data_IF_457153355468
#
_entry.id   IF_457153355468
#
_cell.length_a   1.000
_cell.length_b   1.000
_cell.length_c   1.000
_cell.angle_alpha   90.00
_cell.angle_beta   90.00
_cell.angle_gamma   90.00
#
_symmetry.space_group_name_H-M   'P 1'
#
loop_
_entity.id
_entity.type
_entity.pdbx_description
1 polymer ?
#
# COMPACT_ATOMS: atom_id res chain seq x y z
N UNK A 1 0.16 6.93 19.22
CA UNK A 1 -0.53 6.34 18.57
C UNK A 1 0.68 5.60 17.61
N UNK A 2 0.83 3.96 18.31
CA UNK A 2 2.14 3.52 17.17
C UNK A 2 1.15 3.18 16.37
N UNK A 3 2.05 3.36 14.72
CA UNK A 3 0.52 2.55 13.56
C UNK A 3 0.71 1.34 13.58
N UNK A 4 -0.33 0.64 14.06
CA UNK A 4 -0.28 -0.87 13.59
C UNK A 4 -0.47 -1.11 12.45
N UNK A 5 0.41 -1.60 11.75
CA UNK A 5 0.49 -2.26 10.45
C UNK A 5 -0.30 -3.41 10.31
N UNK A 6 -1.46 -2.68 9.61
CA UNK A 6 -2.85 -3.88 8.98
C UNK A 6 -2.12 -4.40 8.32
N UNK A 7 -2.66 -6.20 9.26
CA UNK A 7 -1.56 -7.23 8.08
C UNK A 7 -3.32 -6.90 7.29
N UNK A 8 -2.54 -7.70 5.86
CA UNK A 8 -3.72 -8.07 4.95
C UNK A 8 -3.53 -9.85 4.56
N UNK A 9 -4.95 -10.18 4.57
CA UNK A 9 -4.73 -11.57 3.95
C UNK A 9 -3.78 -11.83 2.73
N UNK A 10 -3.27 -13.30 2.58
CA UNK A 10 -2.08 -13.67 1.35
C UNK A 10 -3.33 -13.69 0.51
N UNK A 11 -2.75 -12.62 -0.49
CA UNK A 11 -3.67 -12.77 -1.84
C UNK A 11 -4.71 -11.32 -1.98
N UNK A 12 -4.55 -10.67 -0.78
CA UNK A 12 -5.46 -9.75 -1.13
C UNK A 12 -5.13 -8.46 -2.04
N UNK A 13 -3.78 -8.49 -2.16
CA UNK A 13 -3.45 -7.36 -2.99
C UNK A 13 -3.81 -7.60 -4.47
N UNK A 14 -3.70 -9.11 -4.61
CA UNK A 14 -4.27 -9.56 -5.73
C UNK A 14 -6.13 -9.48 -5.97
N UNK A 15 -6.69 -9.78 -5.15
CA UNK A 15 -8.24 -9.28 -4.78
C UNK A 15 -8.23 -8.25 -5.60
N UNK A 16 -8.09 -7.31 -4.90
CA UNK A 16 -8.24 -5.58 -5.66
C UNK A 16 -7.47 -5.01 -6.85
N UNK A 17 -5.74 -5.60 -7.09
CA UNK A 17 -5.55 -4.65 -7.90
C UNK A 17 -5.55 -5.69 -9.73
N UNK A 18 -6.11 -7.32 -8.74
CA UNK A 18 -5.79 -8.17 -10.38
C UNK A 18 -4.45 -8.16 -10.13
N UNK A 19 -3.60 -9.55 -11.41
CA UNK A 19 -2.08 -10.17 -10.97
C UNK A 19 -1.33 -9.06 -12.12
N UNK A 20 -1.73 -8.05 -12.82
CA UNK A 20 -1.12 -7.44 -14.02
C UNK A 20 -0.87 -5.92 -13.91
N UNK A 21 -1.72 -5.28 -12.79
CA UNK A 21 -1.72 -3.88 -12.65
C UNK A 21 -1.09 -3.75 -11.02
N UNK A 22 -0.45 -2.65 -11.20
CA UNK A 22 0.51 -2.02 -9.79
C UNK A 22 -0.74 -0.93 -9.64
N UNK A 23 -1.11 -0.15 -10.41
CA UNK A 23 -2.43 0.61 -9.67
C UNK A 23 -3.51 0.70 -10.23
N UNK A 24 -4.54 1.14 -9.44
CA UNK A 24 -5.81 0.82 -10.07
C UNK A 24 -6.62 2.28 -8.83
N UNK A 25 -7.29 2.65 -10.36
CA UNK A 25 -8.57 4.01 -9.44
C UNK A 25 -9.62 3.29 -9.65
N UNK A 26 -10.38 3.36 -8.58
CA UNK A 26 -12.01 3.33 -8.40
C UNK A 26 -12.44 4.40 -7.87
N UNK A 27 -13.69 4.39 -8.89
CA UNK A 27 -14.34 6.11 -8.86
C UNK A 27 -15.49 5.83 -8.03
N UNK A 28 -16.18 4.36 -7.31
CA UNK A 28 -16.28 4.19 -6.54
C UNK A 28 -16.35 2.62 -6.09
N UNK A 29 -15.80 2.72 -4.26
CA UNK A 29 -15.07 2.05 -3.78
C UNK A 29 -16.06 1.07 -2.38
N UNK A 30 -16.19 -0.16 -2.28
CA UNK A 30 -16.19 0.12 -1.18
C UNK A 30 -15.52 -1.49 -0.69
N UNK A 31 -15.64 -1.13 0.25
CA UNK A 31 -14.50 -1.50 1.20
C UNK A 31 -14.97 -2.86 2.75
N UNK A 32 -15.09 -3.64 3.02
CA UNK A 32 -15.31 -4.75 4.41
C UNK A 32 -15.03 -3.69 5.44
N UNK A 33 -13.98 -3.08 5.32
CA UNK A 33 -12.89 -2.85 6.42
C UNK A 33 -11.65 -3.10 6.11
N UNK A 34 -11.42 -4.28 5.44
CA UNK A 34 -10.26 -4.76 4.85
C UNK A 34 -9.05 -3.90 4.36
N UNK A 35 -9.00 -2.68 4.00
CA UNK A 35 -7.95 -1.91 3.41
C UNK A 35 -8.34 -0.66 4.49
N UNK A 36 -9.43 -0.10 4.86
CA UNK A 36 -9.89 1.78 4.88
C UNK A 36 -10.20 1.02 6.62
N UNK A 37 -10.16 0.02 7.10
CA UNK A 37 -10.18 -0.28 8.49
C UNK A 37 -12.02 0.37 8.55
N UNK A 38 -12.42 1.13 10.45
CA UNK A 38 -12.84 1.62 11.05
C UNK A 38 -13.52 3.08 9.91
N UNK A 39 -12.55 3.56 8.72
CA UNK A 39 -12.67 4.67 7.88
C UNK A 39 -13.53 3.93 6.72
N UNK A 40 -13.62 2.83 6.71
CA UNK A 40 -14.20 1.87 4.94
C UNK A 40 -15.34 2.85 4.60
N UNK A 41 -16.92 2.88 5.57
CA UNK A 41 -17.62 3.36 5.00
C UNK A 41 -17.87 5.01 4.95
N UNK A 42 -16.20 5.28 5.19
CA UNK A 42 -16.28 7.24 4.46
C UNK A 42 -15.60 7.00 3.39
N UNK A 43 -15.38 6.41 2.63
CA UNK A 43 -13.95 5.86 1.17
C UNK A 43 -15.68 6.11 0.29
N UNK A 44 -15.62 6.82 -0.77
CA UNK A 44 -16.24 6.71 -2.11
C UNK A 44 -15.36 6.73 -2.85
N UNK A 45 -14.27 6.92 -3.13
CA UNK A 45 -13.11 6.62 -4.44
C UNK A 45 -11.85 6.44 -3.80
N UNK A 46 -11.31 5.49 -4.32
CA UNK A 46 -9.60 4.68 -4.05
C UNK A 46 -8.78 5.35 -4.61
N UNK A 47 -7.74 5.18 -4.37
CA UNK A 47 -6.49 4.65 -5.08
C UNK A 47 -5.85 3.78 -4.76
N UNK A 48 -5.64 2.74 -4.92
CA UNK A 48 -4.79 1.63 -4.64
C UNK A 48 -3.43 1.00 -5.67
N UNK A 49 -2.51 1.45 -5.06
CA UNK A 49 -0.99 1.01 -5.70
C UNK A 49 -0.24 -0.67 -4.44
N UNK A 50 0.06 -1.35 -5.74
CA UNK A 50 0.91 -2.35 -4.74
C UNK A 50 2.44 -1.96 -4.22
N UNK A 51 2.89 -1.85 -3.68
CA UNK A 51 4.15 -1.72 -2.98
C UNK A 51 5.41 -3.03 -3.26
N UNK A 52 6.61 -3.38 -3.76
CA UNK A 52 7.31 -4.18 -3.66
C UNK A 52 8.19 -3.75 -3.14
N UNK A 53 8.57 -3.62 -1.99
CA UNK A 53 10.18 -2.90 -1.35
C UNK A 53 11.05 -3.57 -1.94
N UNK A 54 11.28 -4.47 -1.76
CA UNK A 54 12.58 -5.92 -2.09
C UNK A 54 11.95 -7.20 -2.04
N UNK A 55 13.08 -7.77 -2.30
CA UNK A 55 12.63 -9.67 -2.55
C UNK A 55 12.56 -9.57 -0.89
N UNK A 56 13.03 -9.28 0.04
CA UNK A 56 13.00 -9.86 1.07
C UNK A 56 12.00 -9.50 1.99
N UNK A 57 11.12 -8.15 1.71
CA UNK A 57 10.19 -7.93 1.94
C UNK A 57 8.51 -8.63 1.72
N UNK A 58 8.07 -8.33 2.58
CA UNK A 58 6.47 -8.82 1.85
C UNK A 58 6.00 -7.79 0.79
N UNK A 59 5.09 -7.74 0.22
CA UNK A 59 4.31 -7.23 -0.64
C UNK A 59 3.06 -6.36 -0.02
N UNK A 60 2.90 -5.41 -0.30
CA UNK A 60 2.15 -4.27 0.58
C UNK A 60 1.16 -3.55 -0.65
N UNK A 61 0.46 -2.82 0.08
CA UNK A 61 -0.79 -2.09 -0.38
C UNK A 61 -0.53 -0.75 0.16
N UNK A 62 0.17 0.48 -0.93
CA UNK A 62 -0.44 1.67 -0.53
C UNK A 62 -1.88 2.31 -0.26
N UNK A 63 -2.72 2.67 -0.02
CA UNK A 63 -4.38 2.97 -0.36
C UNK A 63 -4.62 4.61 0.39
N UNK A 64 -5.32 5.36 -0.53
CA UNK A 64 -5.16 6.59 -0.51
C UNK A 64 -7.19 6.65 -0.59
N UNK A 65 -7.59 7.03 -0.03
CA UNK A 65 -9.52 6.75 0.34
C UNK A 65 -9.95 8.37 0.11
N UNK A 66 -10.65 8.43 -0.38
CA UNK A 66 -11.77 9.90 -0.69
C UNK A 66 -13.05 9.97 -0.51
N UNK A 67 -13.54 11.05 0.30
CA UNK A 67 -15.16 11.00 0.51
C UNK A 67 -15.71 11.43 -0.85
N UNK A 68 -15.13 11.97 -1.46
CA UNK A 68 -15.43 12.76 -2.90
C UNK A 68 -15.10 11.59 -3.92
N UNK A 69 -15.50 11.73 -4.86
CA UNK A 69 -15.00 11.44 -6.30
C UNK A 69 -13.82 11.85 -7.26
N UNK A 70 -12.96 11.63 -6.47
CA UNK A 70 -11.53 12.40 -6.86
C UNK A 70 -11.23 11.27 -7.58
N UNK A 71 -11.12 9.93 -7.18
CA UNK A 71 -9.86 9.29 -8.00
C UNK A 71 -11.02 9.00 -9.50
N UNK A 72 -10.57 8.43 -10.09
CA UNK A 72 -11.17 7.86 -11.57
C UNK A 72 -10.31 6.84 -12.35
N UNK A 73 -10.57 6.04 -12.93
CA UNK A 73 -9.85 4.62 -13.84
C UNK A 73 -8.96 5.67 -15.14
N UNK A 74 -9.78 7.21 -15.61
CA UNK A 74 -8.77 8.03 -16.74
C UNK A 74 -8.28 9.10 -16.43
N UNK A 75 -7.91 8.89 -14.76
CA UNK A 75 -6.36 9.75 -14.12
C UNK A 75 -5.42 9.15 -14.50
N UNK A 76 -4.36 9.66 -15.08
CA UNK A 76 -2.83 9.65 -14.93
C UNK A 76 -2.42 9.35 -12.98
N UNK A 77 -1.79 8.04 -13.08
CA UNK A 77 -1.43 7.10 -12.08
C UNK A 77 0.05 7.32 -10.98
N UNK A 78 0.67 8.58 -12.23
CA UNK A 78 2.39 9.10 -12.22
C UNK A 78 2.59 9.35 -11.16
N UNK A 79 1.76 10.08 -10.13
CA UNK A 79 2.29 10.69 -9.24
C UNK A 79 2.18 9.72 -8.05
N UNK A 80 1.41 8.81 -8.17
CA UNK A 80 1.05 8.05 -7.45
C UNK A 80 1.81 6.75 -7.02
N UNK A 81 2.26 6.32 -8.24
CA UNK A 81 3.37 5.54 -8.56
C UNK A 81 4.09 6.08 -8.31
N UNK A 82 5.35 7.27 -8.14
CA UNK A 82 6.11 7.75 -7.84
C UNK A 82 6.11 8.19 -6.02
N UNK A 83 5.30 8.23 -6.28
CA UNK A 83 5.19 8.38 -4.44
C UNK A 83 5.42 6.29 -3.58
N UNK A 84 4.68 5.90 -4.48
CA UNK A 84 5.15 4.61 -4.48
C UNK A 84 6.30 4.23 -4.44
N UNK A 85 7.04 4.43 -5.07
CA UNK A 85 8.55 4.12 -5.44
C UNK A 85 9.41 4.69 -4.42
N UNK A 86 9.15 6.00 -4.15
CA UNK A 86 9.74 7.06 -2.90
C UNK A 86 10.18 6.01 -1.64
N UNK A 87 8.24 5.62 -1.57
CA UNK A 87 7.86 4.96 0.08
C UNK A 87 8.44 3.67 -0.13
N UNK A 88 8.85 2.71 -1.18
CA UNK A 88 9.56 1.75 -1.24
C UNK A 88 10.86 2.02 -0.86
N UNK A 89 11.79 2.77 -1.77
CA UNK A 89 13.35 2.85 -0.72
C UNK A 89 13.36 3.24 0.61
N UNK A 90 12.04 3.81 1.22
CA UNK A 90 12.04 4.43 2.37
C UNK A 90 12.23 2.89 3.17
N UNK A 91 11.32 2.28 3.36
CA UNK A 91 10.79 1.41 4.26
C UNK A 91 11.86 0.10 4.20
N UNK A 92 12.67 0.01 2.60
CA UNK A 92 14.03 -0.93 2.47
C UNK A 92 15.24 -0.50 3.62
N UNK A 93 15.50 0.83 3.49
CA UNK A 93 16.55 1.23 3.84
C UNK A 93 15.80 1.50 5.78
N UNK A 94 14.92 1.61 6.28
CA UNK A 94 14.42 1.06 7.80
C UNK A 94 14.52 -0.22 8.02
N UNK A 95 14.19 -0.90 7.24
CA UNK A 95 14.27 -2.35 7.46
C UNK A 95 16.23 -2.90 7.47
N UNK A 96 16.81 -2.52 6.63
CA UNK A 96 17.97 -2.60 6.24
C UNK A 96 19.24 -2.31 7.28
N UNK A 97 18.55 -1.25 8.18
CA UNK A 97 19.13 -0.68 9.00
C UNK A 97 19.12 -1.58 10.36
N UNK A 98 17.95 -2.70 10.38
CA UNK A 98 18.08 -3.22 11.31
C UNK A 98 18.55 -4.39 11.42
N UNK A 99 18.62 -4.83 10.37
CA UNK A 99 19.86 -6.01 9.90
C UNK A 99 21.42 -5.73 10.34
N UNK A 100 21.62 -4.35 9.86
CA UNK A 100 23.15 -4.64 10.28
C UNK A 100 23.34 -4.27 11.45
N UNK A 101 22.86 -3.80 12.49
CA UNK A 101 22.88 -3.76 14.12
C UNK A 101 22.40 -5.17 14.23
N UNK A 102 21.71 -5.89 13.60
CA UNK A 102 21.36 -7.28 14.57
C UNK A 102 22.78 -7.99 14.33
N UNK A 103 23.38 -7.74 12.84
CA UNK A 103 24.46 -8.41 12.97
C UNK A 103 25.70 -8.05 13.58
N UNK A 104 25.93 -6.29 14.06
CA UNK A 104 26.90 -5.98 14.96
C UNK A 104 26.68 -6.01 16.05
N UNK A 105 26.17 -6.30 16.61
CA UNK A 105 26.07 -7.23 18.12
C UNK A 105 25.27 -8.21 18.35
N UNK A 106 25.31 -9.61 17.50
CA UNK A 106 25.13 -10.57 17.70
C UNK A 106 26.38 -11.38 17.69
N UNK A 107 26.77 -11.95 19.64
CA UNK A 107 27.44 -13.36 19.50
C UNK A 107 26.81 -13.71 20.05
#
# INVERSE_FOLDING_TARGET
MQGDLGQLAAGAINRFLGDEQDVRLFREMSDDGTVFGSGAGLVRSAALVRMRPSKNLPAGLLALGAREATFHSGQGAELLTFLCRVLEQIIVRAFDGDSALQMAFGD
#
